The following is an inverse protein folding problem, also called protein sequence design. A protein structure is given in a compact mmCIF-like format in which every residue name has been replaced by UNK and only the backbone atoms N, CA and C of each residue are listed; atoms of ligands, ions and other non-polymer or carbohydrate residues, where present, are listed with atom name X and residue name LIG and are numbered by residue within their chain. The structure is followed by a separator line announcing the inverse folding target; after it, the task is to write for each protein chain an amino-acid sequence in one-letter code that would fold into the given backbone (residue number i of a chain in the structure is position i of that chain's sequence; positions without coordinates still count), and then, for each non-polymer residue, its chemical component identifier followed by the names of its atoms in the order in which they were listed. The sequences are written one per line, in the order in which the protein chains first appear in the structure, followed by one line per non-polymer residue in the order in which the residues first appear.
data_IF_425434224957
#
_entry.id   IF_425434224957
#
_cell.length_a   1.000
_cell.length_b   1.000
_cell.length_c   1.000
_cell.angle_alpha   90.00
_cell.angle_beta   90.00
_cell.angle_gamma   90.00
#
_symmetry.space_group_name_H-M   'P 1'
#
loop_
_entity.id
_entity.type
_entity.pdbx_description
1 polymer ?
#
# COMPACT_ATOMS: atom_id res chain seq x y z
N UNK A 1 9.28 -10.75 -54.16
CA UNK A 1 8.73 -11.64 -52.93
C UNK A 1 9.11 -10.58 -51.78
N UNK A 2 7.94 -10.18 -51.26
CA UNK A 2 8.04 -9.00 -50.61
C UNK A 2 7.61 -9.20 -48.93
N UNK A 3 8.38 -9.37 -47.66
CA UNK A 3 8.50 -9.73 -46.76
C UNK A 3 7.56 -8.77 -46.00
N UNK A 4 6.15 -9.39 -45.62
CA UNK A 4 5.56 -8.74 -44.31
C UNK A 4 5.50 -8.54 -43.31
N UNK A 5 6.06 -7.31 -42.89
CA UNK A 5 6.14 -6.61 -41.56
C UNK A 5 4.49 -6.93 -40.91
N UNK A 6 4.96 -8.07 -40.19
CA UNK A 6 3.99 -8.35 -39.32
C UNK A 6 4.19 -7.41 -37.99
N UNK A 7 4.00 -6.37 -38.11
CA UNK A 7 3.84 -5.28 -37.11
C UNK A 7 2.72 -5.99 -36.01
N UNK A 8 3.09 -6.74 -34.65
CA UNK A 8 2.38 -7.01 -34.00
C UNK A 8 1.30 -5.90 -33.30
N UNK A 9 0.25 -5.98 -33.68
CA UNK A 9 -1.03 -4.96 -33.20
C UNK A 9 -0.96 -5.72 -31.89
N UNK A 10 -0.74 -4.51 -30.88
CA UNK A 10 -1.05 -4.69 -29.48
C UNK A 10 -2.58 -4.60 -29.37
N UNK A 11 -3.42 -5.92 -29.06
CA UNK A 11 -4.89 -6.29 -29.03
C UNK A 11 -5.37 -5.48 -27.83
N UNK A 12 -6.15 -4.34 -28.19
CA UNK A 12 -6.82 -3.29 -27.22
C UNK A 12 -7.62 -4.11 -26.23
N UNK A 13 -7.46 -3.77 -24.90
CA UNK A 13 -7.06 -4.37 -23.66
C UNK A 13 -9.38 -4.36 -23.21
N UNK A 14 -9.00 -5.40 -23.12
CA UNK A 14 -10.28 -6.39 -23.00
C UNK A 14 -10.89 -5.37 -21.82
N UNK A 15 -12.36 -5.21 -21.78
CA UNK A 15 -13.01 -4.41 -20.77
C UNK A 15 -13.26 -4.89 -19.69
N UNK A 16 -13.08 -6.84 -19.24
CA UNK A 16 -12.29 -6.89 -18.03
C UNK A 16 -11.18 -6.41 -17.59
N UNK A 17 -9.84 -6.21 -18.31
CA UNK A 17 -8.72 -5.67 -17.83
C UNK A 17 -8.94 -4.53 -17.47
N UNK A 18 -9.75 -3.44 -18.36
CA UNK A 18 -10.16 -2.13 -18.14
C UNK A 18 -11.12 -1.71 -16.44
N UNK A 19 -11.72 -2.59 -16.10
CA UNK A 19 -12.56 -2.66 -14.95
C UNK A 19 -11.11 -3.24 -13.78
N UNK A 20 -10.20 -4.29 -14.50
CA UNK A 20 -9.68 -4.69 -13.29
C UNK A 20 -8.38 -3.63 -12.94
N UNK A 21 -7.80 -2.55 -13.91
CA UNK A 21 -7.40 -1.43 -13.81
C UNK A 21 -7.81 -0.44 -12.90
N UNK A 22 -9.08 -0.01 -13.64
CA UNK A 22 -9.83 0.72 -12.45
C UNK A 22 -9.89 0.61 -11.00
N UNK A 23 -10.32 -0.78 -10.50
CA UNK A 23 -10.16 -1.34 -9.19
C UNK A 23 -8.83 -1.20 -8.87
N UNK A 24 -7.66 -1.72 -9.43
CA UNK A 24 -6.70 -1.59 -9.15
C UNK A 24 -6.05 0.14 -8.96
N UNK A 25 -6.96 0.96 -9.42
CA UNK A 25 -6.35 2.24 -9.30
C UNK A 25 -6.95 3.01 -7.87
N UNK A 26 -8.13 2.65 -7.32
CA UNK A 26 -9.34 3.06 -6.78
C UNK A 26 -8.43 2.45 -5.49
N UNK A 27 -8.14 0.88 -5.55
CA UNK A 27 -7.70 0.21 -4.24
C UNK A 27 -5.97 0.31 -4.16
N UNK A 28 -5.22 1.74 -4.50
CA UNK A 28 -4.30 1.64 -4.54
C UNK A 28 -3.62 1.94 -3.29
N UNK A 29 -2.53 1.72 -2.99
CA UNK A 29 -1.93 1.71 -1.44
C UNK A 29 -2.16 3.21 -0.91
N UNK A 30 -2.04 4.15 -1.91
CA UNK A 30 -1.93 5.62 -1.27
C UNK A 30 -3.54 6.02 -0.82
N UNK A 31 -4.65 5.45 -2.00
CA UNK A 31 -5.88 5.77 -0.82
C UNK A 31 -6.03 4.97 -0.39
N UNK A 32 -5.89 3.96 -0.23
CA UNK A 32 -6.19 2.90 0.95
C UNK A 32 -5.50 3.28 2.49
N UNK A 33 -4.06 3.71 1.97
CA UNK A 33 -3.62 4.03 3.66
C UNK A 33 -3.84 5.45 4.27
N UNK A 34 -3.94 6.34 2.83
CA UNK A 34 -4.23 7.88 3.35
C UNK A 34 -5.85 7.43 4.04
N UNK A 35 -6.70 6.81 3.50
CA UNK A 35 -8.03 7.04 4.21
C UNK A 35 -7.71 6.20 5.10
N UNK A 36 -7.17 5.17 5.89
CA UNK A 36 -6.94 5.01 6.72
C UNK A 36 -7.00 5.71 8.27
N UNK A 37 -5.49 6.33 7.98
CA UNK A 37 -4.79 7.27 8.29
C UNK A 37 -5.81 8.61 8.93
N UNK A 38 -6.49 9.28 7.63
CA UNK A 38 -7.47 10.08 7.71
C UNK A 38 -8.61 9.53 8.80
N UNK A 39 -9.25 8.36 8.18
CA UNK A 39 -10.00 8.06 9.25
C UNK A 39 -10.20 7.65 10.90
N UNK A 40 -8.51 7.57 11.37
CA UNK A 40 -8.22 7.09 12.33
C UNK A 40 -8.92 8.14 13.38
N UNK A 41 -9.63 9.23 13.69
CA UNK A 41 -10.34 9.65 14.35
C UNK A 41 -11.42 9.66 14.93
N UNK A 42 -12.08 8.72 13.76
CA UNK A 42 -13.48 8.50 13.34
C UNK A 42 -13.12 7.13 14.37
N UNK A 43 -12.38 6.38 14.61
CA UNK A 43 -12.20 4.99 14.63
C UNK A 43 -11.86 5.29 16.35
N UNK A 44 -11.22 6.05 17.08
CA UNK A 44 -10.94 5.99 17.84
C UNK A 44 -10.69 7.72 18.24
N UNK A 45 -11.38 8.31 19.12
CA UNK A 45 -11.48 9.75 19.64
C UNK A 45 -10.43 9.82 20.39
N UNK A 46 -9.43 9.40 20.85
CA UNK A 46 -7.96 9.28 21.68
C UNK A 46 -6.87 9.99 20.62
N UNK A 47 -7.51 9.83 19.33
CA UNK A 47 -6.36 10.66 17.73
C UNK A 47 -7.15 11.58 17.62
N UNK A 48 -6.17 12.89 17.52
CA UNK A 48 -6.25 14.11 17.02
C UNK A 48 -6.09 14.38 15.90
N UNK A 49 -7.31 14.87 15.26
CA UNK A 49 -7.36 15.03 13.21
C UNK A 49 -5.54 15.88 12.98
N UNK A 50 -5.26 16.81 13.48
CA UNK A 50 -3.66 17.34 13.53
C UNK A 50 -2.74 15.75 13.29
N UNK A 51 -2.88 14.94 13.95
CA UNK A 51 -2.00 13.91 14.01
C UNK A 51 -2.19 12.93 12.72
N UNK A 52 -3.46 12.61 12.43
CA UNK A 52 -3.61 12.23 11.34
C UNK A 52 -3.64 12.67 9.70
N UNK A 53 -3.65 14.13 9.69
CA UNK A 53 -3.01 14.63 8.41
C UNK A 53 -1.80 14.26 8.55
N UNK A 54 -1.16 15.16 10.06
CA UNK A 54 0.53 14.62 9.73
C UNK A 54 0.94 13.24 9.09
N UNK A 55 0.11 12.13 9.67
CA UNK A 55 0.39 10.98 9.60
C UNK A 55 0.41 10.85 8.05
N UNK A 56 -0.79 11.12 7.09
CA UNK A 56 -1.05 10.63 6.14
C UNK A 56 -0.17 12.26 5.32
N UNK A 57 0.14 12.99 5.65
CA UNK A 57 1.47 13.94 4.84
C UNK A 57 2.92 13.07 4.68
N UNK A 58 3.04 12.39 5.73
CA UNK A 58 4.41 12.17 6.06
C UNK A 58 4.19 10.29 5.32
N UNK A 59 3.53 9.37 5.23
CA UNK A 59 3.32 8.39 4.92
C UNK A 59 2.85 8.44 3.56
N UNK A 60 1.91 9.17 2.86
CA UNK A 60 1.45 8.74 1.98
C UNK A 60 1.38 10.28 1.06
N UNK A 61 0.84 11.41 0.94
CA UNK A 61 1.02 12.09 0.05
C UNK A 61 2.00 12.78 -0.12
N UNK A 62 2.98 13.16 0.86
CA UNK A 62 4.11 13.63 0.08
C UNK A 62 4.97 12.55 -0.89
N UNK A 63 5.44 10.85 -0.16
CA UNK A 63 5.95 10.17 -0.72
C UNK A 63 5.67 9.91 -2.31
N UNK A 64 3.94 10.42 -2.56
CA UNK A 64 3.41 10.24 -3.34
C UNK A 64 3.42 11.50 -4.46
N UNK A 65 3.30 12.55 -3.99
CA UNK A 65 3.66 13.61 -4.92
C UNK A 65 5.29 13.96 -5.13
N UNK A 66 6.27 13.36 -4.33
CA UNK A 66 7.56 13.13 -4.90
C UNK A 66 7.41 12.27 -6.06
N UNK A 67 6.87 11.01 -5.72
CA UNK A 67 6.88 10.02 -6.71
C UNK A 67 6.62 10.66 -8.33
N UNK A 68 4.85 11.19 -7.89
CA UNK A 68 4.38 12.22 -9.31
C UNK A 68 5.15 12.66 -10.17
N UNK A 69 5.90 13.86 -9.12
CA UNK A 69 7.09 14.81 -9.88
C UNK A 69 8.19 14.20 -10.77
N UNK A 70 8.86 12.80 -9.78
CA UNK A 70 9.74 11.97 -10.74
C UNK A 70 9.48 11.35 -11.61
N UNK A 71 8.00 11.06 -11.87
CA UNK A 71 7.62 10.55 -13.15
C UNK A 71 7.27 11.58 -14.35
N UNK A 72 6.82 12.82 -14.03
CA UNK A 72 6.84 13.87 -14.93
C UNK A 72 8.27 14.30 -15.11
N UNK A 73 9.04 14.63 -14.61
CA UNK A 73 10.55 14.34 -14.69
C UNK A 73 11.37 13.66 -15.29
N UNK A 74 10.76 12.33 -16.13
CA UNK A 74 11.05 11.21 -16.79
C UNK A 74 12.13 10.61 -15.77
N UNK A 75 11.75 10.72 -14.82
CA UNK A 75 13.35 9.72 -13.87
C UNK A 75 12.63 8.65 -13.24
N UNK A 76 11.20 8.21 -12.98
CA UNK A 76 11.01 6.81 -13.61
C UNK A 76 9.81 6.95 -14.11
N UNK A 77 9.75 5.57 -14.61
CA UNK A 77 9.23 4.87 -16.03
C UNK A 77 7.79 4.86 -16.03
N UNK A 78 6.86 4.55 -14.54
CA UNK A 78 5.78 4.36 -14.32
C UNK A 78 5.19 4.36 -13.32
N UNK A 79 4.31 5.00 -12.38
CA UNK A 79 3.96 4.89 -11.21
C UNK A 79 3.97 3.49 -10.41
N UNK A 80 3.82 2.33 -11.36
CA UNK A 80 4.01 0.83 -10.68
C UNK A 80 5.14 0.44 -9.96
N UNK A 81 6.12 1.67 -10.74
CA UNK A 81 7.68 1.43 -10.75
C UNK A 81 8.05 -0.12 -10.64
N UNK A 82 7.65 -0.17 -12.04
CA UNK A 82 7.67 -1.89 -12.61
C UNK A 82 9.45 -1.93 -12.49
N UNK A 83 10.41 -1.32 -12.89
CA UNK A 83 11.76 -1.30 -12.63
C UNK A 83 12.16 -1.77 -11.33
N UNK A 84 12.89 -2.55 -11.03
CA UNK A 84 13.27 -3.76 -9.81
C UNK A 84 14.33 -2.46 -9.67
N UNK A 85 15.49 -1.95 -9.68
CA UNK A 85 16.31 -1.08 -9.74
C UNK A 85 15.43 0.29 -9.27
N UNK A 86 14.62 0.75 -9.38
CA UNK A 86 14.08 1.98 -9.36
C UNK A 86 13.43 2.08 -7.81
N UNK A 87 12.88 0.49 -7.62
CA UNK A 87 12.13 0.41 -6.14
C UNK A 87 12.60 1.04 -4.78
N UNK A 88 14.22 0.84 -4.62
CA UNK A 88 15.04 0.33 -3.75
C UNK A 88 15.13 1.94 -2.94
N UNK A 89 15.48 3.25 -3.84
CA UNK A 89 15.25 4.39 -3.86
C UNK A 89 13.72 5.16 -3.05
N UNK A 90 13.26 4.64 -3.78
CA UNK A 90 12.09 5.06 -3.35
C UNK A 90 11.50 4.61 -2.54
N UNK A 91 11.59 2.79 -1.70
CA UNK A 91 11.06 2.65 -0.45
C UNK A 91 12.28 3.34 0.80
N UNK A 92 13.84 3.50 0.17
CA UNK A 92 14.50 4.60 1.39
C UNK A 92 13.91 5.78 1.13
N UNK A 93 13.39 6.46 0.35
CA UNK A 93 12.94 7.75 -0.16
C UNK A 93 11.62 7.51 1.11
N UNK A 94 10.94 7.06 0.73
CA UNK A 94 9.35 6.78 1.52
C UNK A 94 9.63 6.05 3.14
N UNK A 95 10.43 5.60 3.37
CA UNK A 95 11.23 5.17 4.78
C UNK A 95 10.99 6.01 5.77
N UNK A 96 12.20 7.20 4.97
CA UNK A 96 13.14 8.38 5.64
C UNK A 96 11.65 9.25 5.75
N UNK A 97 11.13 9.72 4.77
CA UNK A 97 9.88 10.52 5.17
C UNK A 97 8.73 9.99 6.19
N UNK A 98 8.87 8.58 6.17
CA UNK A 98 7.54 8.29 6.97
C UNK A 98 8.65 8.22 8.36
N UNK A 99 9.84 8.30 8.51
CA UNK A 99 10.60 8.50 10.31
C UNK A 99 10.92 9.37 10.34
N UNK A 100 10.87 10.69 9.74
CA UNK A 100 10.66 12.36 10.27
C UNK A 100 9.00 12.66 10.23
N UNK A 101 7.84 11.88 9.75
CA UNK A 101 6.73 11.65 10.56
C UNK A 101 6.26 10.96 11.79
N UNK A 102 7.28 10.12 12.09
CA UNK A 102 7.22 9.81 13.51
C UNK A 102 7.82 10.22 14.44
N UNK A 103 8.74 11.16 13.77
CA UNK A 103 9.78 11.90 14.58
C UNK A 103 8.88 13.65 15.47
N UNK A 104 7.90 14.00 14.18
CA UNK A 104 7.01 15.14 14.38
C UNK A 104 6.05 14.59 15.28
N UNK A 105 5.34 13.31 15.32
CA UNK A 105 4.04 12.96 15.96
C UNK A 105 4.85 12.95 16.93
N UNK A 106 6.01 12.16 17.28
CA UNK A 106 6.28 12.23 18.78
C UNK A 106 6.44 13.48 19.32
N UNK A 107 6.89 14.36 18.82
CA UNK A 107 7.01 15.66 18.98
C UNK A 107 5.99 16.61 19.32
N UNK A 108 4.92 16.28 18.84
CA UNK A 108 3.38 16.87 18.97
C UNK A 108 3.12 15.95 19.79
N UNK A 109 3.45 15.14 20.91
CA UNK A 109 3.15 14.14 22.07
C UNK A 109 1.69 13.49 21.26
N UNK A 110 1.99 12.70 20.45
CA UNK A 110 1.04 12.30 19.49
C UNK A 110 0.28 11.05 20.38
N UNK A 111 -1.02 10.45 20.47
CA UNK A 111 -1.60 9.14 21.11
C UNK A 111 -0.67 8.27 20.31
N UNK A 112 -0.39 7.08 21.47
CA UNK A 112 -0.03 5.53 20.78
C UNK A 112 -0.72 5.24 19.97
N UNK A 113 -1.87 4.90 19.16
CA UNK A 113 -2.22 4.84 18.98
C UNK A 113 -1.79 5.29 17.12
N UNK A 114 -2.32 6.38 17.06
CA UNK A 114 -1.80 6.63 15.77
C UNK A 114 -0.17 6.71 15.40
N UNK A 115 0.65 6.76 17.00
CA UNK A 115 2.08 6.33 16.13
C UNK A 115 2.38 5.30 16.08
N UNK A 116 1.78 3.92 16.65
CA UNK A 116 2.42 2.70 16.39
C UNK A 116 1.16 2.44 14.93
N UNK A 117 0.19 2.54 14.45
CA UNK A 117 -0.23 3.22 12.99
C UNK A 117 0.60 3.08 12.06
N UNK A 118 0.84 4.46 11.95
CA UNK A 118 2.37 4.96 11.32
C UNK A 118 3.56 3.81 11.03
N UNK A 119 3.64 3.06 12.80
CA UNK A 119 5.03 2.49 12.71
C UNK A 119 4.81 1.11 12.04
N UNK A 120 3.85 0.78 12.27
CA UNK A 120 3.12 -0.84 11.24
C UNK A 120 3.41 -0.56 10.16
N UNK A 121 2.89 0.86 9.52
CA UNK A 121 3.15 1.59 7.96
C UNK A 121 4.84 1.18 7.52
N UNK A 122 5.86 1.29 8.44
CA UNK A 122 6.73 1.60 8.02
C UNK A 122 7.83 0.13 8.01
N UNK A 123 6.95 -0.74 9.41
CA UNK A 123 7.80 -2.15 9.61
C UNK A 123 7.23 -2.92 7.76
N UNK A 124 5.79 -2.76 7.77
CA UNK A 124 5.03 -3.25 6.10
C UNK A 124 5.98 -3.11 5.42
N UNK A 125 6.45 -1.88 4.87
CA UNK A 125 7.47 -1.41 3.95
C UNK A 125 8.88 -1.62 4.03
N UNK A 126 9.40 -1.96 5.32
CA UNK A 126 10.38 -2.72 5.49
C UNK A 126 10.52 -4.19 4.68
N UNK A 127 9.27 -4.67 5.57
CA UNK A 127 9.58 -6.53 5.02
C UNK A 127 8.97 -6.29 3.34
N UNK A 128 8.12 -5.15 2.78
CA UNK A 128 8.23 -5.19 1.28
C UNK A 128 9.41 -5.01 0.77
N UNK A 129 10.43 -3.84 1.11
CA UNK A 129 11.33 -3.80 0.40
C UNK A 129 12.09 -4.72 0.59
N UNK A 130 12.47 -5.77 1.84
CA UNK A 130 13.15 -6.85 1.76
C UNK A 130 12.88 -7.79 1.12
N UNK A 131 11.80 -8.61 0.53
CA UNK A 131 11.07 -9.48 0.45
C UNK A 131 11.35 -9.04 -1.43
N UNK A 132 11.84 -7.73 -1.94
CA UNK A 132 11.54 -7.10 -3.10
C UNK A 132 13.17 -7.24 -3.55
N UNK A 133 14.18 -6.97 -2.55
CA UNK A 133 15.09 -7.63 -2.75
C UNK A 133 15.30 -9.05 -3.82
N UNK A 134 14.84 -10.00 -2.94
CA UNK A 134 14.92 -11.56 -3.77
C UNK A 134 13.64 -11.72 -4.71
N UNK A 135 12.18 -11.26 -4.54
CA UNK A 135 11.29 -11.86 -4.98
C UNK A 135 10.13 -10.33 -5.52
N UNK A 136 9.29 -10.34 -6.20
CA UNK A 136 8.28 -9.47 -6.28
C UNK A 136 7.20 -9.91 -5.30
N UNK A 137 6.83 -8.98 -4.32
CA UNK A 137 5.60 -8.73 -3.50
C UNK A 137 4.72 -8.03 -4.37
N UNK A 138 2.82 -8.48 -3.76
CA UNK A 138 2.23 -7.36 -4.45
C UNK A 138 2.25 -6.48 -3.56
N UNK A 139 2.53 -5.48 -3.36
CA UNK A 139 2.45 -3.78 -2.48
C UNK A 139 0.63 -3.95 -2.39
N UNK A 140 0.22 -3.87 -3.27
CA UNK A 140 -1.01 -3.66 -3.39
C UNK A 140 -2.17 -4.47 -2.12
N UNK A 141 -1.70 -5.78 -2.33
CA UNK A 141 -2.34 -7.00 -1.34
C UNK A 141 -1.49 -6.27 -0.13
N UNK A 142 -0.35 -6.49 -0.11
CA UNK A 142 0.13 -5.77 1.58
C UNK A 142 -0.79 -4.86 2.16
N UNK A 143 -0.70 -3.48 1.69
CA UNK A 143 -1.18 -2.53 2.28
C UNK A 143 -3.07 -2.91 2.18
N UNK A 144 -3.73 -3.21 1.19
CA UNK A 144 -5.08 -3.94 0.93
C UNK A 144 -5.27 -4.29 2.21
N UNK A 145 -4.78 -5.62 2.28
CA UNK A 145 -5.15 -6.90 3.36
C UNK A 145 -4.89 -6.08 4.82
N UNK A 146 -3.76 -5.37 5.19
CA UNK A 146 -3.59 -4.45 6.44
C UNK A 146 -4.58 -3.74 6.35
N UNK A 147 -5.12 -3.34 5.77
CA UNK A 147 -5.96 -1.70 6.03
C UNK A 147 -7.45 -2.68 5.79
N UNK A 148 -7.91 -3.58 5.59
CA UNK A 148 -9.35 -4.35 5.74
C UNK A 148 -9.20 -5.06 6.41
N UNK A 149 -7.82 -5.30 7.41
CA UNK A 149 -8.25 -5.87 8.47
C UNK A 149 -7.96 -5.04 9.68
N UNK A 150 -7.11 -3.88 9.71
CA UNK A 150 -7.54 -2.74 10.47
C UNK A 150 -8.68 -2.23 10.66
N UNK A 151 -9.95 -2.52 9.49
CA UNK A 151 -11.17 -1.46 9.36
C UNK A 151 -12.07 -2.82 10.29
N UNK A 152 -11.66 -3.91 9.74
CA UNK A 152 -12.45 -4.92 10.77
C UNK A 152 -12.13 -5.26 12.31
N UNK A 153 -11.32 -4.39 12.55
CA UNK A 153 -11.04 -4.65 13.43
C UNK A 153 -10.97 -6.10 14.47
N UNK A 154 -11.17 -6.57 15.71
CA UNK A 154 -12.18 -7.56 16.25
C UNK A 154 -13.35 -8.30 15.82
N UNK A 155 -14.42 -7.71 14.86
CA UNK A 155 -15.39 -7.83 14.77
C UNK A 155 -15.07 -8.97 13.83
N UNK A 156 -15.75 -10.19 14.32
CA UNK A 156 -15.40 -11.41 13.40
C UNK A 156 -16.84 -11.67 12.52
N UNK A 157 -17.37 -10.71 12.72
CA UNK A 157 -18.92 -10.53 11.31
C UNK A 157 -18.10 -9.86 9.89
N UNK A 158 -17.43 -9.59 10.65
CA UNK A 158 -17.04 -8.85 9.15
C UNK A 158 -15.89 -9.51 8.33
N UNK A 159 -15.04 -11.03 8.97
CA UNK A 159 -14.78 -11.55 8.50
C UNK A 159 -14.49 -11.81 6.38
N UNK A 160 -16.39 -11.70 6.44
CA UNK A 160 -16.57 -12.24 4.89
C UNK A 160 -16.62 -11.27 4.22
N UNK A 161 -16.53 -10.03 4.59
CA UNK A 161 -16.10 -9.11 3.96
C UNK A 161 -14.63 -8.37 3.64
N UNK A 162 -13.90 -8.65 4.36
CA UNK A 162 -12.21 -9.21 4.43
C UNK A 162 -11.72 -9.67 3.64
N UNK A 163 -12.50 -11.26 3.55
CA UNK A 163 -12.15 -12.07 2.31
C UNK A 163 -12.55 -11.60 1.12
N UNK A 164 -14.08 -10.99 0.95
CA UNK A 164 -14.54 -10.67 -0.50
C UNK A 164 -13.23 -9.29 -0.77
N UNK A 165 -13.10 -8.75 -0.59
CA UNK A 165 -12.28 -7.72 -0.45
C UNK A 165 -10.40 -7.58 -1.47
N UNK A 166 -9.93 -8.90 -0.55
CA UNK A 166 -9.01 -9.48 -0.49
C UNK A 166 -9.01 -10.18 -2.08
N UNK A 167 -10.24 -10.86 -1.94
CA UNK A 167 -10.76 -11.76 -3.44
C UNK A 167 -10.64 -10.50 -4.75
N UNK A 168 -11.77 -9.49 -4.45
CA UNK A 168 -11.41 -8.64 -5.43
C UNK A 168 -10.36 -7.92 -5.94
N UNK A 169 -9.57 -7.47 -4.94
CA UNK A 169 -8.24 -6.89 -5.02
C UNK A 169 -7.18 -7.83 -5.78
N UNK A 170 -7.12 -8.87 -5.16
CA UNK A 170 -6.59 -10.56 -5.54
C UNK A 170 -6.66 -10.46 -7.50
N UNK A 171 -7.60 -10.50 -7.68
CA UNK A 171 -8.88 -10.57 -9.38
C UNK A 171 -8.02 -9.33 -10.13
N UNK A 172 -8.32 -8.27 -9.33
CA UNK A 172 -7.47 -6.82 -9.89
C UNK A 172 -6.33 -6.99 -10.54
N UNK A 173 -5.94 -7.53 -9.40
CA UNK A 173 -3.83 -7.66 -9.98
C UNK A 173 -3.27 -8.40 -11.08
N UNK A 174 -4.17 -9.82 -10.68
CA UNK A 174 -3.85 -11.03 -11.54
C UNK A 174 -4.74 -10.43 -12.72
N UNK A 175 -5.81 -10.29 -13.15
CA UNK A 175 -6.50 -9.64 -14.42
C UNK A 175 -5.60 -8.67 -15.15
N UNK A 176 -5.27 -7.70 -14.42
CA UNK A 176 -4.46 -6.18 -15.44
C UNK A 176 -2.91 -6.87 -15.51
N UNK A 177 -2.60 -8.24 -14.96
CA UNK A 177 -1.33 -8.68 -15.53
C UNK A 177 -0.20 -8.06 -14.91
N UNK A 178 -0.15 -7.45 -13.58
CA UNK A 178 0.91 -6.74 -12.82
C UNK A 178 1.35 -7.77 -12.06
N UNK A 179 0.52 -8.75 -11.67
CA UNK A 179 1.00 -9.91 -10.77
C UNK A 179 0.55 -11.36 -10.68
N UNK A 180 1.51 -12.12 -10.49
CA UNK A 180 1.07 -13.83 -10.43
C UNK A 180 0.52 -14.17 -9.45
N UNK A 181 -0.25 -14.99 -8.96
CA UNK A 181 -0.88 -15.68 -7.99
C UNK A 181 0.29 -15.39 -6.69
N UNK A 182 1.23 -16.18 -6.69
CA UNK A 182 2.23 -16.32 -5.84
C UNK A 182 2.48 -15.05 -5.41
N UNK A 183 1.94 -13.85 -5.97
CA UNK A 183 3.11 -13.11 -5.85
C UNK A 183 2.04 -11.79 -4.75
N UNK A 184 0.86 -12.15 -5.11
CA UNK A 184 -0.27 -11.99 -4.33
C UNK A 184 -0.86 -12.61 -3.05
N UNK A 185 -0.38 -13.52 -2.69
CA UNK A 185 -0.52 -14.43 -1.48
C UNK A 185 0.52 -14.05 -0.90
N UNK A 186 1.84 -13.73 -1.12
CA UNK A 186 2.86 -13.15 -0.56
C UNK A 186 2.29 -11.86 -0.21
N UNK A 187 1.80 -10.73 -0.74
CA UNK A 187 1.06 -9.98 -0.25
C UNK A 187 0.19 -9.87 0.91
N UNK A 188 -0.69 -10.71 0.74
CA UNK A 188 -1.72 -10.97 1.56
C UNK A 188 -1.38 -11.63 2.75
N UNK A 189 0.27 -12.72 2.83
CA UNK A 189 0.83 -12.83 3.96
C UNK A 189 1.44 -11.95 4.91
N UNK A 190 1.60 -10.59 3.60
CA UNK A 190 2.81 -9.41 4.77
C UNK A 190 1.75 -8.96 5.50
N UNK A 191 0.62 -8.29 4.88
CA UNK A 191 -0.52 -7.44 5.21
C UNK A 191 -1.16 -8.56 6.68
N UNK A 192 -1.34 -9.59 6.39
CA UNK A 192 -1.54 -10.11 7.86
C UNK A 192 -0.50 -9.99 8.93
N UNK A 193 0.87 -10.23 8.75
CA UNK A 193 1.66 -10.33 9.25
C UNK A 193 1.48 -9.36 10.03
N UNK A 194 1.30 -8.23 9.04
CA UNK A 194 1.92 -6.70 9.79
C UNK A 194 0.09 -6.25 10.47
N UNK A 195 -0.43 -6.84 10.32
CA UNK A 195 -1.92 -6.23 11.24
C UNK A 195 -1.82 -7.05 12.39
N UNK A 196 -1.30 -8.77 12.55
CA UNK A 196 -1.19 -8.78 14.30
C UNK A 196 0.25 -8.74 14.71
N UNK A 197 1.10 -8.51 13.92
CA UNK A 197 2.32 -7.18 14.46
C UNK A 197 1.90 -6.07 15.05
N UNK A 198 1.19 -5.19 14.92
CA UNK A 198 0.12 -3.94 15.16
C UNK A 198 -0.28 -4.35 16.35
N UNK A 199 -1.56 -5.41 16.05
CA UNK A 199 -2.42 -5.71 17.65
C UNK A 199 -1.24 -6.16 18.71
N UNK A 200 -0.47 -7.24 18.51
CA UNK A 200 0.70 -7.26 19.61
C UNK A 200 1.13 -6.17 19.73
N UNK A 201 1.45 -5.31 19.43
CA UNK A 201 2.30 -3.77 20.14
C UNK A 201 1.43 -2.62 21.01
N UNK A 202 0.28 -2.77 20.26
CA UNK A 202 -0.74 -2.41 20.46
C UNK A 202 -1.19 -2.61 22.06
N UNK A 203 -1.32 -4.37 22.19
CA UNK A 203 -1.47 -5.34 23.81
C UNK A 203 -0.36 -4.96 24.39
N UNK A 204 0.66 -4.82 24.15
CA UNK A 204 1.40 -4.46 25.31
C UNK A 204 1.97 -3.20 25.30
N UNK A 205 1.49 -2.01 25.19
CA UNK A 205 1.76 -0.47 25.23
C UNK A 205 0.60 0.26 25.38
N UNK A 206 -0.74 0.00 25.15
CA UNK A 206 -1.89 0.31 25.56
C UNK A 206 -2.56 0.19 27.16
#
# INVERSE_FOLDING_TARGET
MTRIQQTSQASAPTAARKCALVVSHLLSPIILATVLLLATPWRDASVRWSESVTAALFTTIIPWLILAGAKLRGKVTDMHVTVRHQRHWIYAYTAGLILCGLLVLRLMDAGTRMYLEVLSILLGLAVVAVINMWWKVSVHLAVGTYVILQVAGQLNELMPLVVFFIAVLSWARIRSFQHTATQVCGGVAVGIAIHYAHEWMAAVLL
#
